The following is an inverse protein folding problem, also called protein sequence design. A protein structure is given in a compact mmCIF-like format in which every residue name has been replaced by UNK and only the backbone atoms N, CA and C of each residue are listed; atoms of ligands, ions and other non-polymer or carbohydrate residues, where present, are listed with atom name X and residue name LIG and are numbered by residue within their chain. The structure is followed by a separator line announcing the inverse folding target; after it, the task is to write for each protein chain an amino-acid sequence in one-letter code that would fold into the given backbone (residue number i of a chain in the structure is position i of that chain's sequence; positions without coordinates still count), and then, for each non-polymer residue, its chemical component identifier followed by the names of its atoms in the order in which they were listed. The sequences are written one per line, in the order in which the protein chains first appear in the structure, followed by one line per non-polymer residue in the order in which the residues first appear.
data_IF_986681737977
#
_entry.id   IF_986681737977
#
_cell.length_a   1.000
_cell.length_b   1.000
_cell.length_c   1.000
_cell.angle_alpha   90.00
_cell.angle_beta   90.00
_cell.angle_gamma   90.00
#
_symmetry.space_group_name_H-M   'P 1'
#
loop_
_entity.id
_entity.type
_entity.pdbx_description
1 polymer ?
#
# COMPACT_ATOMS: atom_id res chain seq x y z
N UNK A 1 53.50 25.26 18.38
CA UNK A 1 52.79 25.57 16.98
C UNK A 1 52.01 24.28 16.57
N UNK A 2 50.93 24.19 16.24
CA UNK A 2 49.74 22.97 16.28
C UNK A 2 49.07 23.41 14.78
N UNK A 3 48.85 22.53 13.69
CA UNK A 3 48.15 23.03 12.73
C UNK A 3 46.34 22.88 13.22
N UNK A 4 45.83 24.63 12.91
CA UNK A 4 44.56 24.59 12.53
C UNK A 4 43.94 23.85 11.86
N UNK A 5 42.68 23.01 11.90
CA UNK A 5 42.44 21.64 11.55
C UNK A 5 40.96 22.51 11.04
N UNK A 6 40.82 23.58 10.06
CA UNK A 6 39.48 23.88 9.76
C UNK A 6 38.64 22.91 8.90
N UNK A 7 37.38 22.24 9.73
CA UNK A 7 37.10 21.73 9.22
C UNK A 7 35.93 22.91 8.93
N UNK A 8 35.68 23.22 7.37
CA UNK A 8 34.51 23.68 6.94
C UNK A 8 33.23 23.04 6.98
N UNK A 9 32.23 23.32 7.61
CA UNK A 9 31.13 22.97 7.86
C UNK A 9 30.23 23.31 6.22
N UNK A 10 30.09 21.95 5.73
CA UNK A 10 29.10 22.36 4.89
C UNK A 10 27.28 23.14 4.44
N UNK A 11 27.67 24.29 4.19
CA UNK A 11 26.42 25.20 3.93
C UNK A 11 25.06 24.75 3.49
N UNK A 12 24.59 23.51 3.84
CA UNK A 12 23.50 22.61 3.14
C UNK A 12 22.32 22.55 3.49
N UNK A 13 21.93 23.43 4.41
CA UNK A 13 20.27 23.14 5.24
C UNK A 13 19.33 24.42 4.50
N UNK A 14 20.12 25.78 4.53
CA UNK A 14 19.55 26.81 4.07
C UNK A 14 18.75 27.21 2.99
N UNK A 15 19.66 26.17 1.79
CA UNK A 15 18.88 26.01 0.35
C UNK A 15 17.93 25.21 -0.01
N UNK A 16 17.85 24.43 1.24
CA UNK A 16 16.40 23.07 0.74
C UNK A 16 15.31 23.50 1.59
N UNK A 17 15.61 24.82 2.71
CA UNK A 17 14.02 25.18 3.22
C UNK A 17 13.54 25.75 2.59
N UNK A 18 14.65 27.15 1.98
CA UNK A 18 14.50 28.42 0.88
C UNK A 18 13.52 26.88 -0.20
N UNK A 19 14.24 26.56 -0.96
CA UNK A 19 13.50 25.64 -2.01
C UNK A 19 12.42 24.81 -1.61
N UNK A 20 12.17 24.35 -0.54
CA UNK A 20 10.57 23.70 0.03
C UNK A 20 9.51 24.40 -0.18
N UNK A 21 10.05 25.59 0.22
CA UNK A 21 9.02 27.00 0.44
C UNK A 21 8.58 27.92 -1.35
N UNK A 22 9.49 27.57 -2.33
CA UNK A 22 9.18 27.31 -3.28
C UNK A 22 8.63 26.12 -4.26
N UNK A 23 8.70 25.71 -4.01
CA UNK A 23 7.78 24.21 -4.41
C UNK A 23 6.54 24.34 -3.98
N UNK A 24 6.37 24.94 -2.66
CA UNK A 24 4.77 24.84 -1.71
C UNK A 24 4.22 26.31 -2.95
N UNK A 25 4.87 27.08 -2.90
CA UNK A 25 4.67 28.35 -3.63
C UNK A 25 3.78 28.15 -5.05
N UNK A 26 4.67 26.96 -6.26
CA UNK A 26 4.37 26.80 -7.12
C UNK A 26 3.26 25.85 -7.18
N UNK A 27 2.53 25.02 -5.74
CA UNK A 27 1.52 23.93 -5.93
C UNK A 27 0.30 24.86 -6.54
N UNK A 28 -0.24 24.39 -7.20
CA UNK A 28 -1.51 25.09 -8.00
C UNK A 28 -2.13 23.67 -8.20
N UNK A 29 -2.73 23.26 -8.19
CA UNK A 29 -3.80 21.69 -8.60
C UNK A 29 -4.83 22.01 -9.15
N UNK A 30 -4.86 21.54 -10.04
CA UNK A 30 -5.90 22.22 -11.07
C UNK A 30 -7.49 21.13 -10.97
N UNK A 31 -7.38 20.33 -10.33
CA UNK A 31 -8.67 19.76 -9.61
C UNK A 31 -8.50 18.06 -10.52
N UNK A 32 -7.47 18.00 -11.37
CA UNK A 32 -7.69 16.30 -11.92
C UNK A 32 -7.24 16.22 -11.44
N UNK A 33 -8.30 14.51 -10.82
CA UNK A 33 -7.66 13.47 -10.59
C UNK A 33 -7.27 12.62 -11.66
N UNK A 34 -5.69 11.47 -11.28
CA UNK A 34 -5.18 10.61 -12.14
C UNK A 34 -5.12 9.36 -11.00
N UNK A 35 -5.95 8.55 -11.72
CA UNK A 35 -5.87 7.20 -11.18
C UNK A 35 -3.92 6.21 -10.88
N UNK A 36 -3.61 6.31 -10.12
CA UNK A 36 -2.12 6.57 -10.19
C UNK A 36 -1.67 4.57 -9.62
N UNK A 37 -2.82 3.83 -9.61
CA UNK A 37 -2.70 2.44 -8.85
C UNK A 37 -2.04 1.90 -9.93
N UNK A 38 -2.83 1.68 -11.07
CA UNK A 38 -2.44 0.82 -12.30
C UNK A 38 -0.60 1.74 -12.92
N UNK A 39 -0.30 2.82 -12.55
CA UNK A 39 0.85 3.40 -13.24
C UNK A 39 2.21 2.28 -11.70
N UNK A 40 1.36 2.47 -10.52
CA UNK A 40 2.68 2.17 -9.42
C UNK A 40 2.70 1.02 -9.78
N UNK A 41 1.99 0.12 -9.90
CA UNK A 41 1.76 -1.21 -9.94
C UNK A 41 2.88 -1.38 -11.51
N UNK A 42 2.90 -1.08 -12.37
CA UNK A 42 3.98 -1.30 -13.45
C UNK A 42 5.53 -0.88 -13.00
N UNK A 43 5.57 0.33 -12.65
CA UNK A 43 7.15 0.92 -11.49
C UNK A 43 7.26 -0.36 -10.74
N UNK A 44 6.23 -0.62 -9.86
CA UNK A 44 6.41 -2.15 -9.49
C UNK A 44 6.97 -3.00 -10.12
N UNK A 45 6.72 -3.26 -10.90
CA UNK A 45 7.08 -4.70 -11.76
C UNK A 45 8.32 -4.41 -12.36
N UNK A 46 9.14 -3.03 -13.18
CA UNK A 46 10.02 -2.75 -13.01
C UNK A 46 11.19 -3.03 -12.76
N UNK A 47 11.18 -2.36 -11.18
CA UNK A 47 12.43 -2.16 -10.23
C UNK A 47 12.26 -4.05 -9.45
N UNK A 48 11.24 -4.72 -9.58
CA UNK A 48 11.38 -6.03 -9.32
C UNK A 48 12.26 -6.80 -10.36
N UNK A 49 11.85 -6.62 -11.38
CA UNK A 49 12.81 -7.23 -12.48
C UNK A 49 14.09 -6.55 -12.72
N UNK A 50 14.33 -5.35 -12.99
CA UNK A 50 15.86 -4.88 -13.10
C UNK A 50 16.88 -5.22 -12.02
N UNK A 51 15.94 -5.82 -10.64
CA UNK A 51 17.18 -6.02 -9.49
C UNK A 51 17.21 -8.10 -9.37
N UNK A 52 15.99 -8.59 -10.28
CA UNK A 52 16.67 -10.00 -10.91
C UNK A 52 17.81 -10.06 -11.15
N UNK A 53 19.16 -10.92 -10.41
CA UNK A 53 20.37 -11.30 -11.31
C UNK A 53 19.77 -12.57 -11.96
N UNK A 54 20.59 -12.52 -13.02
CA UNK A 54 21.02 -14.23 -13.17
C UNK A 54 21.29 -15.23 -12.58
N UNK A 55 22.26 -14.70 -11.45
CA UNK A 55 22.91 -15.71 -10.95
C UNK A 55 22.63 -16.38 -9.98
N UNK A 56 21.00 -16.75 -9.35
CA UNK A 56 20.70 -17.46 -8.75
C UNK A 56 20.18 -19.00 -9.21
N UNK A 57 21.44 -19.44 -10.27
CA UNK A 57 21.30 -20.52 -10.66
C UNK A 57 22.71 -20.81 -10.38
N UNK A 58 22.58 -21.74 -9.32
CA UNK A 58 23.79 -22.40 -8.69
C UNK A 58 23.08 -23.86 -8.47
N UNK A 59 23.32 -24.60 -9.44
CA UNK A 59 23.08 -26.34 -9.11
C UNK A 59 22.36 -27.41 -9.32
N UNK A 60 21.69 -26.68 -10.63
CA UNK A 60 20.92 -28.44 -10.92
C UNK A 60 20.58 -28.48 -12.32
N UNK A 61 21.62 -29.67 -13.40
CA UNK A 61 21.33 -29.43 -14.89
C UNK A 61 19.64 -30.50 -14.15
N UNK A 62 19.03 -29.76 -15.05
CA UNK A 62 18.10 -30.52 -16.20
C UNK A 62 16.30 -29.61 -15.75
N UNK A 63 15.93 -28.85 -16.79
CA UNK A 63 14.82 -28.46 -17.68
C UNK A 63 14.68 -27.74 -16.76
N UNK A 64 14.33 -26.39 -16.98
CA UNK A 64 13.56 -25.06 -16.93
C UNK A 64 13.92 -24.10 -17.25
N UNK A 65 13.97 -24.04 -18.88
CA UNK A 65 14.11 -22.75 -19.52
C UNK A 65 12.45 -21.86 -20.01
N UNK A 66 11.13 -23.16 -19.12
CA UNK A 66 10.36 -22.54 -19.76
C UNK A 66 9.21 -22.41 -18.51
N UNK A 67 9.93 -21.46 -17.12
CA UNK A 67 9.55 -21.15 -16.09
C UNK A 67 9.44 -19.78 -15.67
N UNK A 68 9.87 -18.96 -16.23
CA UNK A 68 9.80 -17.21 -16.48
C UNK A 68 8.43 -16.86 -16.94
N UNK A 69 8.15 -17.40 -17.87
CA UNK A 69 7.15 -17.17 -18.89
C UNK A 69 5.67 -17.34 -17.76
N UNK A 70 5.73 -18.62 -17.56
CA UNK A 70 4.80 -19.63 -17.00
C UNK A 70 3.86 -18.58 -15.87
N UNK A 71 4.28 -17.65 -15.27
CA UNK A 71 3.19 -16.79 -14.32
C UNK A 71 2.78 -15.73 -15.40
N UNK A 72 2.69 -16.32 -16.50
CA UNK A 72 1.41 -15.09 -17.11
C UNK A 72 -0.31 -15.59 -16.71
N UNK A 73 -0.01 -14.75 -15.50
CA UNK A 73 -1.92 -14.81 -15.04
C UNK A 73 -2.14 -13.43 -15.63
N UNK A 74 -3.57 -13.61 -15.74
CA UNK A 74 -4.02 -12.82 -16.65
C UNK A 74 -4.25 -11.52 -16.46
N UNK A 75 -3.35 -10.92 -16.01
CA UNK A 75 -3.15 -9.34 -16.01
C UNK A 75 -2.22 -8.71 -17.07
N UNK A 76 -2.43 -8.97 -17.99
CA UNK A 76 -2.15 -7.84 -19.51
C UNK A 76 -2.24 -6.58 -18.79
N UNK A 77 -0.73 -6.10 -19.35
CA UNK A 77 -0.97 -4.66 -19.18
C UNK A 77 -1.44 -3.57 -19.97
N UNK A 78 -2.80 -4.88 -20.47
CA UNK A 78 -4.48 -3.68 -20.78
C UNK A 78 -4.99 -2.58 -19.60
N UNK A 79 -4.84 -3.09 -18.04
CA UNK A 79 -4.92 -1.66 -17.62
C UNK A 79 -4.06 -0.39 -17.68
N UNK A 80 -3.05 -0.33 -19.07
CA UNK A 80 -2.90 1.00 -19.28
C UNK A 80 -3.64 1.07 -20.98
N UNK A 81 -4.14 0.42 -21.43
CA UNK A 81 -4.94 0.99 -22.67
C UNK A 81 -6.27 1.71 -22.45
N UNK A 82 -6.40 2.32 -21.50
CA UNK A 82 -7.58 3.47 -21.37
C UNK A 82 -6.83 4.53 -20.55
N UNK A 83 -5.26 4.71 -20.68
CA UNK A 83 -4.63 5.76 -19.81
C UNK A 83 -4.90 6.94 -21.20
N UNK A 84 -5.79 7.77 -21.23
CA UNK A 84 -5.57 9.42 -22.05
C UNK A 84 -4.16 9.84 -22.52
N UNK A 85 -4.30 9.86 -23.71
CA UNK A 85 -3.17 10.24 -24.54
C UNK A 85 -2.38 11.60 -23.94
N UNK A 86 -2.20 12.27 -23.11
CA UNK A 86 -1.73 13.33 -22.25
C UNK A 86 -0.48 12.53 -21.11
N UNK A 87 -0.81 11.65 -20.78
CA UNK A 87 0.31 10.85 -19.31
C UNK A 87 1.67 10.38 -20.14
N UNK A 88 1.28 9.77 -20.98
CA UNK A 88 2.87 9.25 -21.50
C UNK A 88 3.40 10.56 -22.11
N UNK A 89 2.97 10.99 -22.47
CA UNK A 89 3.69 12.65 -22.95
C UNK A 89 4.68 12.84 -21.72
N UNK A 90 3.56 13.44 -20.65
CA UNK A 90 4.48 13.85 -19.70
C UNK A 90 5.41 13.04 -18.86
N UNK A 91 5.31 11.51 -18.83
CA UNK A 91 6.36 10.73 -18.71
C UNK A 91 7.59 10.94 -19.15
N UNK A 92 7.44 10.69 -20.52
CA UNK A 92 8.86 11.12 -21.56
C UNK A 92 8.96 12.50 -21.40
N UNK A 93 8.30 13.50 -20.99
CA UNK A 93 9.28 14.86 -20.72
C UNK A 93 9.79 14.61 -19.80
N UNK A 94 9.35 14.30 -18.39
CA UNK A 94 10.08 13.77 -17.28
C UNK A 94 11.92 12.94 -17.35
N UNK A 95 11.22 12.14 -17.89
CA UNK A 95 11.93 11.26 -18.60
C UNK A 95 13.35 11.98 -19.42
N UNK A 96 13.13 12.75 -20.43
CA UNK A 96 14.01 13.63 -20.84
C UNK A 96 14.78 14.51 -20.51
N UNK A 97 14.25 15.47 -19.54
CA UNK A 97 14.53 16.14 -18.14
C UNK A 97 15.49 15.52 -17.49
N UNK A 98 14.83 14.48 -16.52
CA UNK A 98 16.13 13.75 -15.73
C UNK A 98 17.45 13.26 -16.57
N UNK A 99 17.41 12.78 -17.71
CA UNK A 99 18.41 12.09 -18.75
C UNK A 99 19.09 13.19 -18.99
N UNK A 100 18.85 14.17 -19.21
CA UNK A 100 19.73 15.64 -19.98
C UNK A 100 20.36 16.19 -19.15
N UNK A 101 19.25 16.72 -18.04
CA UNK A 101 20.48 17.58 -16.59
C UNK A 101 21.18 16.98 -15.89
N UNK A 102 21.05 15.58 -16.08
CA UNK A 102 22.36 14.51 -14.98
C UNK A 102 23.08 14.55 -14.99
N UNK A 103 23.05 14.37 -17.35
CA UNK A 103 24.36 14.22 -18.19
C UNK A 103 25.94 15.43 -18.14
N UNK A 104 25.00 16.60 -17.97
CA UNK A 104 26.10 17.99 -18.00
C UNK A 104 26.86 18.44 -16.57
N UNK A 105 26.60 17.83 -15.28
CA UNK A 105 27.28 18.16 -14.18
C UNK A 105 26.00 19.51 -13.98
N UNK A 106 24.77 19.20 -14.26
CA UNK A 106 23.80 20.34 -14.30
C UNK A 106 23.41 20.11 -12.13
N UNK A 107 23.11 21.28 -11.87
CA UNK A 107 22.42 21.60 -10.41
C UNK A 107 21.15 20.72 -10.59
N UNK A 108 21.24 19.62 -9.46
CA UNK A 108 20.46 18.41 -8.95
C UNK A 108 19.43 19.34 -8.11
N UNK A 109 19.68 20.42 -8.19
CA UNK A 109 18.19 21.67 -7.51
C UNK A 109 17.28 22.09 -8.45
N UNK A 110 17.52 22.91 -9.35
CA UNK A 110 17.68 23.05 -10.28
C UNK A 110 16.90 21.87 -11.33
N UNK A 111 17.09 20.93 -11.37
CA UNK A 111 16.62 19.49 -12.01
C UNK A 111 15.21 19.09 -11.13
N UNK A 112 15.31 19.45 -10.01
CA UNK A 112 14.39 18.86 -9.12
C UNK A 112 13.16 20.01 -9.15
N UNK A 113 13.39 21.07 -9.17
CA UNK A 113 12.89 22.37 -9.26
C UNK A 113 11.73 22.34 -10.94
N UNK A 114 13.08 21.87 -11.98
CA UNK A 114 11.88 21.84 -13.36
C UNK A 114 10.89 20.42 -13.02
N UNK A 115 11.38 19.40 -12.69
CA UNK A 115 10.23 18.63 -12.54
C UNK A 115 8.84 19.02 -11.60
N UNK A 116 9.12 19.87 -10.70
CA UNK A 116 7.94 20.46 -10.12
C UNK A 116 6.91 21.44 -10.69
N UNK A 117 7.98 22.33 -11.79
CA UNK A 117 7.43 22.89 -12.20
C UNK A 117 6.61 22.49 -13.39
N UNK A 118 6.98 21.56 -13.90
CA UNK A 118 5.99 20.61 -15.40
C UNK A 118 5.22 19.97 -14.72
N UNK A 119 4.59 19.43 -13.44
CA UNK A 119 4.05 19.08 -12.65
C UNK A 119 3.34 19.80 -11.61
N UNK A 120 3.38 21.24 -11.74
CA UNK A 120 2.77 21.86 -11.03
C UNK A 120 1.13 22.21 -10.63
N UNK A 121 0.32 21.42 -11.77
CA UNK A 121 -0.65 21.27 -11.66
C UNK A 121 -1.43 20.29 -11.04
N UNK A 122 -0.52 18.96 -10.76
CA UNK A 122 -1.10 17.62 -10.34
C UNK A 122 -1.08 17.64 -8.86
N UNK A 123 -1.72 16.52 -8.36
CA UNK A 123 -1.54 16.50 -7.01
C UNK A 123 -0.46 15.50 -6.32
N UNK A 124 -0.20 15.65 -5.06
CA UNK A 124 1.32 15.32 -4.58
C UNK A 124 1.52 14.09 -4.85
N UNK A 125 0.38 12.69 -4.51
CA UNK A 125 0.65 11.56 -4.98
C UNK A 125 0.93 11.15 -6.21
N UNK A 126 0.26 12.33 -7.16
CA UNK A 126 0.21 11.84 -8.85
C UNK A 126 2.03 12.78 -9.44
N UNK A 127 2.53 14.10 -8.60
CA UNK A 127 3.59 14.22 -8.73
C UNK A 127 4.24 12.93 -8.61
N UNK A 128 4.49 12.63 -7.84
CA UNK A 128 5.60 10.76 -6.95
C UNK A 128 5.33 10.37 -8.14
N UNK A 129 3.80 9.93 -8.66
CA UNK A 129 3.83 8.69 -9.49
C UNK A 129 4.66 8.57 -10.63
N UNK A 130 4.24 9.67 -11.38
CA UNK A 130 4.61 10.64 -12.56
C UNK A 130 6.20 10.56 -12.72
N UNK A 131 6.98 11.02 -11.60
CA UNK A 131 8.35 10.96 -11.71
C UNK A 131 8.63 9.71 -11.39
N UNK A 132 8.33 9.23 -10.71
CA UNK A 132 8.65 7.83 -10.72
C UNK A 132 8.52 6.79 -11.19
N UNK A 133 7.51 6.80 -12.17
CA UNK A 133 7.35 5.99 -13.88
C UNK A 133 8.40 6.41 -14.74
N UNK A 134 8.64 7.60 -14.72
CA UNK A 134 9.81 8.11 -15.67
C UNK A 134 11.44 7.95 -15.24
N UNK A 135 11.31 7.58 -13.98
CA UNK A 135 12.81 7.09 -13.64
C UNK A 135 12.81 5.61 -13.43
N UNK A 136 11.41 4.69 -13.49
CA UNK A 136 11.08 3.83 -13.74
C UNK A 136 11.56 3.04 -15.06
N UNK A 137 11.45 4.15 -15.68
CA UNK A 137 11.78 4.11 -17.87
C UNK A 137 12.95 3.85 -17.89
N UNK A 138 13.87 5.00 -17.44
CA UNK A 138 15.05 5.07 -16.94
C UNK A 138 16.34 4.01 -16.50
N UNK A 139 15.65 3.70 -15.33
CA UNK A 139 16.20 2.50 -14.63
C UNK A 139 15.80 1.09 -15.58
N UNK A 140 14.75 1.11 -15.87
CA UNK A 140 14.27 -0.60 -16.77
C UNK A 140 15.05 -0.38 -18.09
N UNK A 141 15.29 0.74 -18.60
CA UNK A 141 15.94 0.60 -19.87
C UNK A 141 17.48 0.45 -19.84
N UNK A 142 18.02 0.96 -18.34
CA UNK A 142 19.56 0.08 -18.39
C UNK A 142 19.93 -1.09 -18.08
N UNK A 143 18.87 -1.29 -16.86
CA UNK A 143 19.51 -2.04 -16.37
C UNK A 143 18.82 -3.85 -17.73
N UNK A 144 17.74 -3.35 -18.34
CA UNK A 144 17.53 -4.49 -19.57
C UNK A 144 18.36 -4.37 -20.82
N UNK A 145 19.01 -3.74 -21.05
CA UNK A 145 20.16 -3.15 -22.18
C UNK A 145 21.83 -4.20 -21.14
N UNK A 146 21.25 -3.95 -20.23
CA UNK A 146 22.66 -4.21 -19.44
C UNK A 146 22.22 -6.23 -19.49
N UNK A 147 21.52 -6.46 -18.70
CA UNK A 147 20.85 -7.81 -18.81
C UNK A 147 21.40 -8.62 -19.85
N UNK A 148 20.74 -8.24 -21.63
CA UNK A 148 20.74 -8.81 -22.56
C UNK A 148 22.16 -8.56 -23.29
N UNK A 149 22.81 -7.76 -23.13
CA UNK A 149 23.85 -7.38 -23.75
C UNK A 149 24.73 -8.11 -24.68
N UNK A 150 24.82 -9.22 -23.82
CA UNK A 150 25.62 -10.75 -24.05
C UNK A 150 25.05 -11.53 -25.28
N UNK A 151 23.68 -11.68 -25.05
CA UNK A 151 22.59 -13.10 -25.70
C UNK A 151 22.23 -12.02 -26.84
N UNK A 152 22.00 -10.17 -27.15
CA UNK A 152 20.87 -9.84 -27.72
C UNK A 152 21.68 -8.99 -28.56
N UNK A 153 21.91 -9.07 -29.42
CA UNK A 153 22.57 -8.38 -30.40
C UNK A 153 22.44 -6.58 -30.92
N UNK A 154 21.21 -6.86 -30.95
CA UNK A 154 21.04 -5.21 -30.85
C UNK A 154 20.88 -4.62 -29.63
N UNK A 155 20.49 -5.37 -28.14
CA UNK A 155 21.17 -4.86 -27.09
C UNK A 155 22.04 -4.54 -26.48
N UNK A 156 23.40 -5.46 -27.62
CA UNK A 156 24.85 -5.26 -27.45
C UNK A 156 24.94 -3.69 -28.37
N UNK A 157 24.69 -3.41 -29.29
CA UNK A 157 24.68 -2.36 -30.39
C UNK A 157 24.22 -0.94 -29.24
N UNK A 158 23.16 -1.48 -28.74
CA UNK A 158 22.67 -0.04 -27.76
C UNK A 158 23.70 0.01 -26.88
N UNK A 159 23.77 -1.27 -26.27
CA UNK A 159 25.22 -0.89 -25.20
C UNK A 159 26.47 -0.10 -25.50
N UNK A 160 27.14 -0.25 -26.80
CA UNK A 160 28.20 0.10 -27.05
C UNK A 160 28.15 1.91 -27.32
N UNK A 161 26.84 1.58 -27.88
CA UNK A 161 26.55 3.64 -27.83
C UNK A 161 25.94 3.92 -26.99
N UNK A 162 25.90 3.54 -26.02
CA UNK A 162 25.43 3.98 -24.09
C UNK A 162 26.77 4.02 -23.45
N UNK A 163 27.87 3.24 -24.27
CA UNK A 163 29.15 3.09 -23.53
C UNK A 163 28.63 2.22 -21.98
N UNK A 164 27.91 1.70 -21.69
CA UNK A 164 27.57 0.50 -21.00
C UNK A 164 29.15 -0.29 -20.77
N UNK A 165 29.84 -0.37 -19.40
CA UNK A 165 30.58 -1.28 -18.83
C UNK A 165 30.43 -2.44 -19.71
N UNK A 166 31.19 -3.35 -20.48
CA UNK A 166 31.32 -4.24 -20.25
C UNK A 166 31.08 -5.37 -18.97
N UNK A 167 30.11 -5.81 -19.01
CA UNK A 167 29.53 -6.91 -17.46
C UNK A 167 30.60 -7.90 -17.58
N UNK A 168 31.97 -7.83 -17.07
CA UNK A 168 32.48 -8.83 -16.45
C UNK A 168 31.79 -9.81 -15.55
N UNK A 169 32.02 -11.38 -15.84
CA UNK A 169 31.43 -12.35 -14.69
C UNK A 169 32.06 -11.49 -13.68
N UNK A 170 31.63 -11.21 -12.31
CA UNK A 170 32.14 -9.96 -10.75
C UNK A 170 31.60 -8.96 -10.88
N UNK A 171 30.34 -8.83 -10.33
CA UNK A 171 29.33 -7.15 -9.87
C UNK A 171 30.13 -7.12 -8.35
N UNK A 172 31.33 -7.80 -7.89
CA UNK A 172 31.56 -7.56 -6.74
C UNK A 172 32.35 -6.64 -6.42
N UNK A 173 32.65 -5.60 -6.92
CA UNK A 173 33.00 -4.57 -6.53
C UNK A 173 32.80 -2.87 -6.58
N UNK A 174 31.33 -3.39 -7.61
CA UNK A 174 30.24 -2.39 -7.93
C UNK A 174 29.04 -2.74 -6.64
N UNK A 175 29.08 -4.02 -6.08
CA UNK A 175 27.42 -4.73 -5.26
C UNK A 175 27.42 -3.64 -4.26
N UNK A 176 28.22 -2.91 -3.57
CA UNK A 176 27.61 -2.07 -2.11
C UNK A 176 26.62 -0.74 -2.43
N UNK A 177 27.33 -0.63 -3.84
CA UNK A 177 27.11 0.78 -4.39
C UNK A 177 25.83 0.67 -5.04
N UNK A 178 25.67 -0.73 -5.72
CA UNK A 178 23.97 -0.85 -5.99
C UNK A 178 23.12 -1.48 -5.01
N UNK A 179 23.51 -1.68 -3.82
CA UNK A 179 22.46 -2.00 -2.64
C UNK A 179 21.90 -0.94 -2.33
N UNK A 180 23.10 0.02 -2.06
CA UNK A 180 22.59 1.37 -1.80
C UNK A 180 21.74 1.54 -2.70
N UNK A 181 21.95 2.13 -3.64
CA UNK A 181 21.02 2.44 -4.98
C UNK A 181 19.63 1.87 -4.42
N UNK A 182 19.42 0.52 -4.58
CA UNK A 182 18.09 -0.30 -4.46
C UNK A 182 17.92 0.14 -2.96
N UNK A 183 18.34 0.34 -2.21
CA UNK A 183 17.37 0.51 -1.17
C UNK A 183 17.05 1.91 -1.35
N UNK A 184 17.48 2.82 -1.89
CA UNK A 184 17.07 4.62 -2.01
C UNK A 184 15.65 4.20 -2.62
N UNK A 185 15.59 3.38 -3.45
CA UNK A 185 14.94 2.97 -4.73
C UNK A 185 13.18 2.06 -3.62
N UNK A 186 13.55 1.47 -3.01
CA UNK A 186 12.55 0.66 -2.17
C UNK A 186 12.53 1.71 -1.20
N UNK A 187 12.98 2.82 -0.78
CA UNK A 187 12.15 3.36 -0.05
C UNK A 187 11.29 5.10 -0.67
N UNK A 188 11.75 5.22 -1.39
CA UNK A 188 11.06 5.84 -2.68
C UNK A 188 9.96 5.28 -2.74
N UNK A 189 9.86 4.24 -3.15
CA UNK A 189 8.56 3.14 -4.11
C UNK A 189 7.90 2.98 -2.35
N UNK A 190 8.81 2.70 -0.84
CA UNK A 190 7.39 2.57 0.04
C UNK A 190 6.76 4.17 0.32
N UNK A 191 7.61 5.09 0.55
CA UNK A 191 6.86 6.85 0.61
C UNK A 191 6.11 6.94 -0.55
N UNK A 192 6.10 6.30 -2.34
CA UNK A 192 5.23 6.84 -2.53
C UNK A 192 3.64 5.73 -2.38
N UNK A 193 3.76 4.74 -2.01
CA UNK A 193 2.83 3.77 -1.60
C UNK A 193 1.91 4.18 -0.64
N UNK A 194 2.83 4.97 0.64
CA UNK A 194 2.30 5.46 2.13
C UNK A 194 1.15 6.40 1.34
N UNK A 195 1.80 7.46 0.62
CA UNK A 195 0.78 8.85 0.20
C UNK A 195 -0.19 8.05 -0.87
N UNK A 196 -0.35 7.42 -1.78
CA UNK A 196 -0.68 6.54 -2.49
C UNK A 196 -2.17 5.95 -1.63
N UNK A 197 -1.52 4.93 -0.78
CA UNK A 197 -2.68 4.61 0.64
C UNK A 197 -3.21 5.40 1.47
N UNK A 198 -2.20 6.59 1.67
CA UNK A 198 -3.61 8.04 2.85
C UNK A 198 -4.10 8.46 1.77
N UNK A 199 -4.18 8.84 0.12
CA UNK A 199 -5.07 9.37 -0.47
C UNK A 199 -6.59 8.78 -1.00
N UNK A 200 -6.27 7.16 -0.55
CA UNK A 200 -7.59 5.99 -0.29
C UNK A 200 -8.19 6.47 0.35
N UNK A 201 -8.08 6.93 1.66
CA UNK A 201 -8.63 7.07 2.60
C UNK A 201 -9.83 7.73 2.67
N UNK A 202 -11.08 7.46 3.18
CA UNK A 202 -12.14 8.46 2.79
C UNK A 202 -12.39 9.99 3.11
N UNK A 203 -12.49 10.94 2.31
CA UNK A 203 -12.44 12.34 2.78
C UNK A 203 -12.85 13.12 3.98
N UNK A 204 -14.25 12.70 3.85
CA UNK A 204 -15.49 12.64 4.53
C UNK A 204 -14.76 12.28 6.44
N UNK A 205 -13.83 12.20 6.61
CA UNK A 205 -13.47 11.81 7.69
C UNK A 205 -12.32 12.21 8.43
N UNK A 206 -11.75 13.08 7.39
CA UNK A 206 -10.43 13.67 7.54
C UNK A 206 -10.63 15.27 7.79
N UNK A 207 -11.54 15.74 8.04
CA UNK A 207 -12.08 17.21 8.10
C UNK A 207 -11.51 17.80 9.41
N UNK A 208 -10.51 17.89 9.82
CA UNK A 208 -10.11 18.85 10.71
C UNK A 208 -9.17 19.63 10.59
N UNK A 209 -9.40 20.95 10.28
CA UNK A 209 -8.62 22.07 10.12
C UNK A 209 -6.73 22.06 10.22
N UNK A 210 -6.97 21.35 11.63
CA UNK A 210 -5.65 21.68 12.31
C UNK A 210 -4.66 20.54 11.73
N UNK A 211 -5.42 19.33 11.42
CA UNK A 211 -4.99 17.87 10.97
C UNK A 211 -4.78 17.98 9.39
N UNK A 212 -5.43 18.59 8.93
CA UNK A 212 -5.11 19.04 7.84
C UNK A 212 -3.57 20.06 7.06
N UNK A 213 -3.62 20.44 7.86
CA UNK A 213 -2.14 21.75 7.81
C UNK A 213 -1.15 20.32 8.07
N UNK A 214 -1.01 19.39 9.03
CA UNK A 214 -0.39 18.62 9.45
C UNK A 214 0.37 17.35 8.14
N UNK A 215 -1.00 17.65 7.51
CA UNK A 215 -1.13 16.32 6.40
C UNK A 215 -0.57 17.29 5.14
N UNK A 216 -0.83 17.92 4.84
CA UNK A 216 -0.28 18.75 3.47
C UNK A 216 1.25 19.21 3.68
N UNK A 217 1.74 19.29 5.33
CA UNK A 217 3.01 19.27 5.51
C UNK A 217 3.44 18.44 5.39
N UNK A 218 3.23 16.94 5.16
CA UNK A 218 3.93 15.64 5.15
C UNK A 218 4.18 15.10 3.81
N UNK A 219 2.73 15.26 3.16
CA UNK A 219 3.13 15.09 1.63
C UNK A 219 3.44 16.20 0.09
N UNK A 220 4.08 17.31 1.09
CA UNK A 220 4.95 17.98 0.10
C UNK A 220 6.17 17.38 0.61
N UNK A 221 6.47 17.42 1.92
CA UNK A 221 8.10 17.23 2.46
C UNK A 221 8.40 15.44 1.46
N UNK A 222 7.46 14.82 1.45
CA UNK A 222 7.65 13.48 0.95
C UNK A 222 7.80 13.64 -0.42
N UNK A 223 7.33 14.24 -1.32
CA UNK A 223 7.59 14.85 -2.98
C UNK A 223 8.19 15.39 -2.64
N UNK A 224 9.18 16.38 -2.00
CA UNK A 224 10.53 17.27 -2.38
C UNK A 224 11.60 15.79 -2.13
N UNK A 225 11.44 14.74 -1.20
CA UNK A 225 12.39 13.89 -0.84
C UNK A 225 12.28 13.13 -2.16
N UNK A 226 11.64 12.25 -2.63
CA UNK A 226 11.47 11.60 -3.55
C UNK A 226 12.10 12.19 -4.99
N UNK A 227 11.74 13.20 -5.48
CA UNK A 227 12.08 13.89 -6.33
C UNK A 227 13.98 13.89 -6.14
N UNK A 228 14.32 14.39 -5.10
CA UNK A 228 15.64 14.74 -4.66
C UNK A 228 16.59 13.21 -5.04
N UNK A 229 15.84 12.19 -4.99
CA UNK A 229 16.20 11.05 -4.40
C UNK A 229 15.95 10.80 -6.51
N UNK A 230 14.90 11.07 -6.88
CA UNK A 230 15.11 10.33 -7.88
C UNK A 230 16.41 10.96 -8.98
N UNK A 231 16.49 12.47 -8.74
CA UNK A 231 17.38 13.13 -9.31
C UNK A 231 18.89 12.05 -9.00
N UNK A 232 18.96 11.99 -7.85
CA UNK A 232 20.28 11.24 -7.24
C UNK A 232 20.88 10.14 -8.31
N UNK A 233 19.60 9.45 -7.86
CA UNK A 233 19.40 8.35 -8.56
C UNK A 233 20.03 8.05 -9.65
N UNK A 234 18.82 8.81 -10.49
CA UNK A 234 19.44 9.08 -12.09
C UNK A 234 20.93 9.13 -12.19
N UNK A 235 21.65 10.57 -11.95
CA UNK A 235 22.69 10.48 -11.96
C UNK A 235 23.82 10.01 -11.45
N UNK A 236 23.59 9.16 -10.47
CA UNK A 236 24.38 7.67 -10.36
C UNK A 236 24.59 6.67 -11.72
N UNK A 237 23.18 6.23 -12.41
CA UNK A 237 22.86 5.55 -13.17
C UNK A 237 23.87 5.75 -14.41
N UNK A 238 23.63 7.47 -14.51
CA UNK A 238 24.28 7.72 -15.33
C UNK A 238 25.91 7.90 -15.41
N UNK A 239 26.69 8.09 -14.23
CA UNK A 239 28.25 7.88 -14.00
C UNK A 239 28.39 5.95 -13.85
N UNK A 240 27.53 5.08 -13.80
CA UNK A 240 28.24 3.60 -14.08
C UNK A 240 28.18 3.52 -15.72
N UNK A 241 27.44 4.52 -16.61
CA UNK A 241 27.50 4.29 -17.90
C UNK A 241 28.96 5.05 -18.59
N UNK A 242 29.38 5.85 -17.39
CA UNK A 242 30.76 6.70 -18.17
C UNK A 242 31.94 5.59 -18.07
N UNK A 243 31.88 4.44 -17.16
CA UNK A 243 33.02 3.39 -17.04
C UNK A 243 34.19 2.75 -17.54
N UNK A 244 34.22 3.65 -18.08
CA UNK A 244 35.56 3.02 -19.45
C UNK A 244 36.54 3.30 -18.92
N UNK A 245 37.43 3.73 -18.24
CA UNK A 245 38.69 4.02 -17.46
C UNK A 245 38.75 4.67 -16.28
N UNK A 246 38.99 3.39 -15.17
CA UNK A 246 39.45 3.83 -13.68
C UNK A 246 38.45 4.90 -13.00
N UNK A 247 37.53 4.05 -12.54
CA UNK A 247 36.93 4.90 -11.29
C UNK A 247 37.62 5.12 -10.06
N UNK A 248 37.28 6.42 -10.10
CA UNK A 248 37.92 7.02 -8.15
C UNK A 248 36.67 7.19 -7.92
N UNK A 249 35.59 6.40 -6.89
CA UNK A 249 34.05 7.00 -6.49
C UNK A 249 34.94 8.65 -5.70
N UNK A 250 34.26 9.48 -5.66
CA UNK A 250 34.31 10.46 -4.78
C UNK A 250 33.72 9.95 -3.23
N UNK A 251 34.22 9.50 -2.34
CA UNK A 251 33.58 9.79 -0.94
C UNK A 251 32.25 10.57 -0.34
N UNK A 252 32.26 11.23 -1.87
CA UNK A 252 30.97 12.62 -1.46
C UNK A 252 29.96 11.80 -2.00
N UNK A 253 29.40 11.22 -3.11
CA UNK A 253 28.54 11.05 -4.09
C UNK A 253 27.58 9.73 -2.97
N UNK A 254 28.70 8.62 -2.41
CA UNK A 254 28.12 7.61 -1.69
C UNK A 254 27.54 7.67 -0.62
N UNK A 255 27.88 8.89 0.44
CA UNK A 255 27.99 9.62 0.95
C UNK A 255 26.33 10.48 1.20
N UNK A 256 26.08 11.17 -0.09
CA UNK A 256 25.02 11.55 -0.40
C UNK A 256 23.60 10.60 -0.41
N UNK A 257 24.13 9.13 -1.52
CA UNK A 257 23.03 8.17 -1.56
C UNK A 257 22.45 7.68 -0.23
N UNK A 258 23.82 7.38 0.76
CA UNK A 258 23.29 6.79 1.95
C UNK A 258 22.24 8.23 2.85
N UNK A 259 23.02 9.65 2.69
CA UNK A 259 22.13 10.08 3.31
C UNK A 259 20.43 10.95 2.75
N UNK A 260 20.53 10.31 1.41
CA UNK A 260 18.72 10.46 0.88
C UNK A 260 18.45 9.70 1.32
N UNK A 261 18.96 8.36 1.71
CA UNK A 261 17.96 7.01 2.32
C UNK A 261 17.46 7.46 3.23
N UNK A 262 18.60 7.52 4.16
CA UNK A 262 18.67 8.12 5.25
C UNK A 262 17.70 9.04 5.54
N UNK A 263 17.52 9.91 4.82
CA UNK A 263 16.30 11.20 4.98
C UNK A 263 14.71 10.58 4.47
N UNK A 264 15.06 9.83 3.42
CA UNK A 264 13.66 9.42 2.98
C UNK A 264 13.13 7.99 4.04
N UNK A 265 13.89 7.36 4.11
CA UNK A 265 13.87 6.33 4.95
C UNK A 265 13.51 6.24 6.64
N UNK A 266 14.83 7.01 7.77
CA UNK A 266 14.92 7.52 8.09
C UNK A 266 13.50 8.56 9.15
N UNK A 267 12.78 7.58 9.99
CA UNK A 267 12.28 8.28 11.01
C UNK A 267 11.30 9.39 11.32
N UNK A 268 11.59 10.36 10.20
CA UNK A 268 10.76 11.53 10.16
C UNK A 268 9.82 11.72 8.64
N UNK A 269 9.84 11.29 7.80
CA UNK A 269 8.87 11.55 6.88
C UNK A 269 8.22 9.90 6.61
N UNK A 270 8.94 8.99 5.90
CA UNK A 270 7.56 7.95 5.92
C UNK A 270 7.29 7.24 7.31
N UNK A 271 8.24 7.28 8.71
CA UNK A 271 7.37 6.55 9.38
C UNK A 271 6.51 7.70 9.90
N UNK A 272 6.85 8.89 10.14
CA UNK A 272 5.39 9.79 10.48
C UNK A 272 4.13 9.51 9.40
N UNK A 273 4.43 9.67 8.04
CA UNK A 273 3.17 9.34 7.26
C UNK A 273 2.71 8.08 7.79
N UNK A 274 3.39 7.27 7.85
CA UNK A 274 3.10 5.84 8.39
C UNK A 274 2.15 6.05 9.57
N UNK A 275 2.72 6.58 10.86
CA UNK A 275 1.47 6.68 11.81
C UNK A 275 0.80 7.39 11.78
N UNK A 276 0.50 8.44 11.00
CA UNK A 276 -0.94 9.22 10.27
C UNK A 276 -1.39 8.19 9.87
N UNK A 277 -1.40 7.46 8.60
CA UNK A 277 -2.68 6.72 7.94
C UNK A 277 -2.60 5.82 8.98
N UNK A 278 -2.20 5.58 10.11
CA UNK A 278 -2.51 4.40 11.06
C UNK A 278 -3.65 4.93 11.90
N UNK A 279 -3.06 6.30 12.51
CA UNK A 279 -4.11 6.98 13.23
C UNK A 279 -5.40 7.11 12.33
N UNK A 280 -4.97 7.49 11.53
CA UNK A 280 -6.59 7.84 10.74
C UNK A 280 -7.43 6.58 10.26
N UNK A 281 -6.40 5.46 10.39
CA UNK A 281 -7.42 4.32 10.06
C UNK A 281 -8.09 3.72 11.13
N UNK A 282 -7.46 4.31 12.16
CA UNK A 282 -7.92 3.91 13.79
C UNK A 282 -9.32 5.00 13.81
N UNK A 283 -9.03 6.26 13.49
CA UNK A 283 -10.27 7.47 13.42
C UNK A 283 -11.64 7.08 12.91
N UNK A 284 -11.20 6.79 11.28
CA UNK A 284 -12.08 6.34 10.50
C UNK A 284 -13.29 5.08 11.09
N UNK A 285 -12.09 4.60 11.92
CA UNK A 285 -13.02 2.87 12.14
C UNK A 285 -13.80 3.56 14.18
N UNK A 286 -13.06 3.95 14.55
CA UNK A 286 -14.43 4.93 15.66
C UNK A 286 -15.64 5.57 15.57
N UNK A 287 -15.20 6.42 13.84
CA UNK A 287 -16.44 7.06 13.60
C UNK A 287 -17.55 5.99 12.97
N UNK A 288 -17.31 5.32 11.69
CA UNK A 288 -17.72 3.86 11.57
C UNK A 288 -18.50 3.35 12.34
N UNK A 289 -18.20 2.94 13.55
CA UNK A 289 -18.68 2.42 14.82
C UNK A 289 -19.63 3.15 15.32
N UNK A 290 -19.17 4.74 15.40
CA UNK A 290 -20.61 5.82 16.44
C UNK A 290 -21.43 5.89 14.97
N UNK A 291 -21.28 5.65 13.94
CA UNK A 291 -22.21 5.79 12.20
C UNK A 291 -23.15 4.93 12.41
N UNK A 292 -22.69 3.36 13.05
CA UNK A 292 -23.11 2.33 12.79
C UNK A 292 -24.01 2.09 14.11
N UNK A 293 -23.69 2.27 15.03
CA UNK A 293 -24.64 2.65 16.54
C UNK A 293 -25.62 3.33 16.43
N UNK A 294 -25.38 4.92 16.10
CA UNK A 294 -26.59 5.52 15.87
C UNK A 294 -27.77 5.18 14.93
N UNK A 295 -27.12 4.69 13.56
CA UNK A 295 -28.34 3.79 12.91
C UNK A 295 -28.79 3.09 13.15
N UNK A 296 -28.23 2.33 14.03
CA UNK A 296 -29.25 1.11 15.13
C UNK A 296 -30.13 1.92 15.44
N UNK A 297 -29.62 2.75 16.71
CA UNK A 297 -30.76 3.36 17.59
C UNK A 297 -31.47 3.92 16.74
N UNK A 298 -31.56 5.16 15.31
CA UNK A 298 -32.03 5.19 14.63
C UNK A 298 -33.55 3.80 13.97
N UNK A 299 -32.97 3.23 13.83
CA UNK A 299 -33.91 1.88 13.33
C UNK A 299 -34.74 1.75 14.45
N UNK A 300 -34.09 1.09 15.75
CA UNK A 300 -34.67 0.77 17.26
C UNK A 300 -35.97 2.19 17.22
N UNK A 301 -35.82 2.89 17.12
CA UNK A 301 -36.51 4.33 17.54
C UNK A 301 -37.42 4.03 16.49
N UNK A 302 -37.28 4.14 15.32
CA UNK A 302 -38.17 4.64 14.22
C UNK A 302 -39.48 3.56 14.25
N UNK A 303 -40.74 3.42 13.55
CA UNK A 303 -41.91 2.57 13.53
C UNK A 303 -41.88 1.92 12.44
N UNK A 304 -41.20 1.02 12.14
CA UNK A 304 -40.76 -0.35 11.38
C UNK A 304 -42.29 -1.36 10.79
N UNK A 305 -42.25 -1.05 9.55
CA UNK A 305 -43.37 -2.09 8.63
C UNK A 305 -43.32 -3.59 9.77
N UNK A 306 -41.84 -4.24 9.83
CA UNK A 306 -41.67 -5.07 10.36
C UNK A 306 -40.29 -5.18 10.47
N UNK A 307 -39.76 -5.88 11.49
CA UNK A 307 -37.98 -6.66 12.14
C UNK A 307 -37.15 -6.72 10.99
N UNK A 308 -37.16 -6.95 9.84
CA UNK A 308 -35.86 -7.49 8.83
C UNK A 308 -34.75 -6.25 9.10
N UNK A 309 -35.52 -5.26 8.88
CA UNK A 309 -34.16 -3.83 9.06
C UNK A 309 -33.52 -3.68 10.10
N UNK A 310 -34.35 -4.24 11.07
CA UNK A 310 -33.62 -4.17 12.58
C UNK A 310 -32.91 -5.26 12.41
N UNK A 311 -33.10 -6.52 12.13
CA UNK A 311 -32.18 -7.78 12.02
C UNK A 311 -31.50 -7.50 11.55
N UNK A 312 -31.35 -7.27 9.84
CA UNK A 312 -29.92 -7.09 9.31
C UNK A 312 -29.20 -5.84 9.71
N UNK A 313 -29.45 -4.90 10.20
CA UNK A 313 -28.69 -4.14 11.03
C UNK A 313 -27.86 -4.89 12.12
N UNK A 314 -28.77 -5.65 12.57
CA UNK A 314 -27.71 -6.52 14.12
C UNK A 314 -26.95 -7.82 13.27
N UNK A 315 -27.17 -7.87 12.55
CA UNK A 315 -26.82 -9.77 12.24
C UNK A 315 -26.62 -9.31 10.55
N UNK A 316 -25.35 -9.56 10.60
CA UNK A 316 -24.85 -9.44 9.03
C UNK A 316 -24.99 -10.61 8.31
N UNK A 317 -25.47 -11.50 8.53
CA UNK A 317 -25.45 -12.88 8.02
C UNK A 317 -26.67 -12.55 7.10
N UNK A 318 -26.96 -12.86 5.98
CA UNK A 318 -28.36 -12.89 5.30
C UNK A 318 -28.89 -14.62 5.63
N UNK A 319 -27.79 -15.78 6.15
CA UNK A 319 -28.53 -16.74 5.92
C UNK A 319 -28.02 -17.06 7.60
N UNK A 320 -29.43 -18.00 7.99
CA UNK A 320 -29.38 -18.34 9.38
C UNK A 320 -29.27 -19.84 9.38
N UNK A 321 -28.60 -21.03 10.42
CA UNK A 321 -29.04 -22.44 10.18
C UNK A 321 -30.03 -22.08 11.23
N UNK A 322 -30.47 -23.21 11.29
CA UNK A 322 -32.16 -24.00 11.96
C UNK A 322 -30.84 -25.12 12.59
N UNK A 323 -31.31 -24.87 14.16
CA UNK A 323 -30.78 -25.57 15.16
C UNK A 323 -31.33 -27.58 15.22
N UNK A 324 -32.52 -27.15 14.79
CA UNK A 324 -33.37 -28.82 14.99
C UNK A 324 -33.00 -29.29 13.42
N UNK A 325 -32.85 -28.71 12.47
CA UNK A 325 -33.09 -29.41 11.01
C UNK A 325 -31.22 -29.25 10.53
N UNK A 326 -30.59 -28.15 11.61
CA UNK A 326 -29.55 -28.06 10.79
C UNK A 326 -29.85 -27.42 9.03
N UNK A 327 -30.62 -27.14 8.86
CA UNK A 327 -30.88 -26.56 7.54
C UNK A 327 -30.38 -25.27 7.17
N UNK A 328 -29.80 -24.57 6.43
CA UNK A 328 -30.01 -22.94 6.41
C UNK A 328 -31.25 -22.40 5.93
N UNK A 329 -31.42 -21.41 6.56
CA UNK A 329 -32.82 -20.70 6.08
C UNK A 329 -32.71 -19.12 6.30
N UNK A 330 -33.21 -18.64 5.57
CA UNK A 330 -32.60 -17.05 4.95
C UNK A 330 -33.76 -16.35 6.14
N UNK A 331 -32.85 -15.12 6.89
CA UNK A 331 -33.18 -14.24 7.34
C UNK A 331 -34.91 -13.65 7.62
N UNK A 332 -35.33 -13.82 6.67
CA UNK A 332 -36.70 -13.54 6.38
C UNK A 332 -37.70 -14.26 6.89
N UNK A 333 -37.05 -15.39 7.42
CA UNK A 333 -38.18 -16.21 8.33
C UNK A 333 -38.42 -15.47 9.20
N UNK A 334 -37.97 -15.30 9.86
CA UNK A 334 -38.08 -14.52 10.79
C UNK A 334 -38.85 -13.04 10.65
N UNK A 335 -39.32 -12.58 9.59
CA UNK A 335 -40.33 -11.20 9.15
C UNK A 335 -42.03 -11.46 10.14
N UNK A 336 -41.90 -10.15 10.76
CA UNK A 336 -42.98 -10.34 11.35
C UNK A 336 -43.38 -11.10 12.56
N UNK A 337 -42.36 -12.21 13.10
CA UNK A 337 -42.10 -12.46 14.41
C UNK A 337 -41.79 -11.99 15.29
N UNK A 338 -41.85 -12.20 16.73
CA UNK A 338 -41.30 -11.78 17.73
C UNK A 338 -39.92 -12.49 17.56
N UNK A 339 -38.58 -11.80 17.72
CA UNK A 339 -37.60 -12.74 18.00
C UNK A 339 -36.69 -12.00 18.99
N UNK A 340 -36.65 -12.92 19.76
CA UNK A 340 -36.16 -13.05 21.10
C UNK A 340 -34.01 -13.31 21.02
N UNK A 341 -33.54 -12.26 21.18
CA UNK A 341 -31.67 -12.15 20.77
C UNK A 341 -31.33 -12.98 22.16
N UNK A 342 -30.71 -14.16 21.68
CA UNK A 342 -29.67 -14.63 23.32
C UNK A 342 -28.05 -14.33 22.20
N UNK A 343 -27.48 -13.46 23.19
CA UNK A 343 -26.34 -12.67 23.26
C UNK A 343 -24.87 -12.82 24.37
N UNK A 344 -24.46 -13.97 24.01
CA UNK A 344 -23.92 -14.33 25.09
C UNK A 344 -22.40 -14.91 24.88
N UNK A 345 -21.14 -15.09 25.43
CA UNK A 345 -20.10 -15.67 25.02
C UNK A 345 -20.27 -17.31 24.97
N UNK A 346 -18.85 -17.73 24.49
CA UNK A 346 -19.60 -19.65 24.38
C UNK A 346 -18.81 -19.89 25.94
N UNK A 347 -18.33 -19.42 26.63
CA UNK A 347 -17.38 -19.40 27.94
C UNK A 347 -18.54 -19.17 29.46
N UNK A 348 -19.76 -18.51 29.04
CA UNK A 348 -20.22 -17.79 30.56
C UNK A 348 -21.57 -19.00 30.40
N UNK A 349 -21.77 -19.95 29.81
CA UNK A 349 -23.33 -20.35 29.87
C UNK A 349 -23.26 -21.69 30.58
N UNK A 350 -23.76 -21.70 31.60
CA UNK A 350 -23.68 -22.60 32.62
C UNK A 350 -24.90 -23.85 31.97
N UNK A 351 -24.89 -25.12 32.60
CA UNK A 351 -25.18 -26.15 32.91
C UNK A 351 -26.89 -25.75 32.80
N UNK A 352 -27.32 -24.97 33.87
CA UNK A 352 -28.49 -24.28 34.45
C UNK A 352 -29.13 -23.13 33.59
N UNK A 353 -28.75 -21.97 33.07
CA UNK A 353 -28.84 -21.10 32.06
C UNK A 353 -29.45 -22.29 30.42
N UNK A 354 -28.39 -23.44 30.42
CA UNK A 354 -28.86 -23.84 29.12
C UNK A 354 -30.24 -24.90 29.48
N UNK A 355 -30.40 -25.39 30.18
CA UNK A 355 -31.53 -25.87 30.58
C UNK A 355 -32.89 -25.27 30.75
N UNK A 356 -32.69 -23.72 31.07
CA UNK A 356 -33.71 -22.94 31.62
C UNK A 356 -34.19 -22.09 29.94
N UNK A 357 -33.11 -21.96 29.11
CA UNK A 357 -33.24 -21.49 27.82
C UNK A 357 -34.18 -22.91 27.18
N UNK A 358 -33.69 -24.00 26.99
CA UNK A 358 -34.56 -25.09 26.84
C UNK A 358 -36.19 -25.34 27.45
N UNK A 359 -36.40 -25.01 28.12
CA UNK A 359 -37.45 -24.79 28.31
C UNK A 359 -38.20 -23.68 28.15
N UNK A 360 -37.65 -22.27 28.31
CA UNK A 360 -37.93 -21.27 27.00
C UNK A 360 -38.64 -21.73 25.64
N UNK A 361 -37.83 -22.45 24.98
CA UNK A 361 -37.76 -22.50 24.09
C UNK A 361 -38.85 -22.86 23.61
N UNK A 362 -39.20 -24.81 24.04
CA UNK A 362 -40.20 -25.34 24.17
C UNK A 362 -41.64 -25.14 24.66
N UNK A 363 -41.88 -23.97 25.34
CA UNK A 363 -42.73 -22.97 25.68
C UNK A 363 -43.04 -22.27 24.74
N UNK A 364 -42.21 -21.47 24.04
CA UNK A 364 -42.40 -20.41 22.82
C UNK A 364 -42.60 -21.57 21.77
N UNK A 365 -41.98 -22.53 21.40
CA UNK A 365 -42.20 -23.17 20.13
C UNK A 365 -43.95 -23.69 19.81
N UNK A 366 -44.80 -24.02 20.77
CA UNK A 366 -45.77 -24.04 21.30
C UNK A 366 -46.34 -22.87 20.76
N UNK A 367 -46.31 -21.36 20.66
CA UNK A 367 -47.19 -20.53 20.17
C UNK A 367 -47.14 -19.80 18.72
N UNK A 368 -45.66 -20.45 17.89
CA UNK A 368 -45.80 -20.24 16.88
C UNK A 368 -44.94 -18.72 16.20
N UNK A 369 -45.28 -18.07 17.41
CA UNK A 369 -45.07 -16.51 17.15
C UNK A 369 -43.68 -15.54 17.21
N UNK A 370 -43.24 -16.28 18.06
CA UNK A 370 -41.74 -16.27 19.03
C UNK A 370 -40.54 -17.15 18.54
N UNK A 371 -39.52 -16.76 17.93
CA UNK A 371 -38.37 -17.53 17.77
C UNK A 371 -37.27 -16.62 18.03
N UNK A 372 -35.78 -17.72 18.63
CA UNK A 372 -34.80 -17.38 19.46
C UNK A 372 -33.58 -17.56 18.51
N UNK A 373 -32.78 -16.21 18.54
CA UNK A 373 -31.38 -16.05 17.71
C UNK A 373 -30.56 -15.84 18.90
N UNK A 374 -29.69 -17.14 18.38
CA UNK A 374 -28.60 -16.92 19.14
C UNK A 374 -27.43 -16.10 18.69
N UNK A 375 -26.36 -15.07 19.27
CA UNK A 375 -25.64 -14.28 18.85
C UNK A 375 -24.26 -14.53 19.56
N UNK A 376 -23.13 -15.21 19.22
CA UNK A 376 -22.49 -15.83 20.18
C UNK A 376 -21.35 -14.95 20.23
N UNK A 377 -20.88 -14.61 21.08
CA UNK A 377 -19.72 -13.76 21.15
C UNK A 377 -18.00 -14.32 21.51
N UNK A 378 -17.51 -14.34 20.36
CA UNK A 378 -16.31 -15.42 20.25
C UNK A 378 -14.98 -13.66 20.78
N UNK A 379 -14.24 -14.82 21.37
CA UNK A 379 -13.32 -13.72 21.77
C UNK A 379 -12.24 -13.78 21.14
N UNK A 380 -11.70 -13.27 20.05
CA UNK A 380 -10.60 -13.48 18.72
C UNK A 380 -8.89 -14.24 19.48
N UNK A 381 -9.16 -14.26 20.90
CA UNK A 381 -7.54 -14.66 21.63
C UNK A 381 -7.65 -16.04 21.69
N UNK A 382 -8.63 -16.75 21.51
CA UNK A 382 -9.13 -17.76 21.54
C UNK A 382 -8.53 -18.98 20.21
N UNK A 383 -7.96 -20.15 19.90
CA UNK A 383 -8.26 -20.69 18.80
C UNK A 383 -8.98 -20.88 18.38
N UNK A 384 -9.47 -20.70 17.05
CA UNK A 384 -10.86 -20.67 16.29
C UNK A 384 -11.05 -22.42 16.38
N UNK A 385 -10.26 -23.10 15.99
CA UNK A 385 -10.20 -24.55 16.13
C UNK A 385 -11.32 -24.86 17.57
N UNK A 386 -10.63 -24.43 18.91
CA UNK A 386 -11.38 -24.74 20.07
C UNK A 386 -13.05 -24.14 19.85
N UNK A 387 -13.21 -23.05 19.51
CA UNK A 387 -13.86 -22.44 19.56
C UNK A 387 -15.26 -22.96 18.66
N UNK A 388 -14.44 -23.78 17.02
CA UNK A 388 -15.36 -23.91 16.49
C UNK A 388 -16.00 -25.78 17.09
N UNK A 389 -14.98 -26.16 17.79
CA UNK A 389 -15.33 -27.06 18.44
C UNK A 389 -16.18 -27.64 19.41
N UNK A 390 -16.15 -26.55 20.72
CA UNK A 390 -16.95 -26.08 21.07
C UNK A 390 -18.64 -25.44 21.10
N UNK A 391 -18.49 -24.54 19.95
CA UNK A 391 -19.39 -24.36 19.20
C UNK A 391 -20.46 -25.49 18.58
N UNK A 392 -19.78 -26.26 18.09
CA UNK A 392 -20.72 -27.36 17.70
C UNK A 392 -20.82 -28.39 18.70
N UNK A 393 -20.24 -28.48 19.81
CA UNK A 393 -20.59 -29.53 20.87
C UNK A 393 -21.54 -28.94 21.60
N UNK A 394 -21.76 -27.48 21.53
CA UNK A 394 -22.72 -26.43 22.18
C UNK A 394 -24.10 -27.15 21.25
N UNK A 395 -24.24 -26.45 19.72
CA UNK A 395 -25.38 -27.10 19.06
C UNK A 395 -25.55 -28.14 18.78
N UNK A 396 -24.55 -29.35 18.83
CA UNK A 396 -25.27 -31.06 19.35
C UNK A 396 -26.16 -31.15 20.88
N UNK A 397 -25.71 -30.07 21.59
CA UNK A 397 -26.32 -29.96 22.85
C UNK A 397 -27.58 -29.35 22.71
N UNK A 398 -27.74 -28.05 22.02
CA UNK A 398 -29.53 -27.38 21.77
C UNK A 398 -29.74 -27.34 20.42
N UNK A 399 -30.27 -27.92 19.79
CA UNK A 399 -31.41 -28.29 18.94
C UNK A 399 -32.82 -27.16 18.95
N UNK A 400 -31.83 -25.92 19.25
CA UNK A 400 -33.14 -25.40 19.96
C UNK A 400 -33.15 -23.41 19.51
N UNK A 401 -31.95 -23.20 18.23
CA UNK A 401 -32.05 -22.19 18.08
C UNK A 401 -31.68 -21.68 16.65
N UNK A 402 -32.02 -20.34 16.29
CA UNK A 402 -31.06 -20.29 14.66
C UNK A 402 -30.15 -19.11 15.17
N UNK A 403 -28.82 -19.47 14.12
CA UNK A 403 -27.52 -19.02 14.46
C UNK A 403 -27.13 -18.25 13.12
N UNK A 404 -26.27 -17.33 13.03
CA UNK A 404 -25.51 -17.31 11.54
C UNK A 404 -24.90 -18.01 10.92
N UNK A 405 -25.01 -17.86 9.94
CA UNK A 405 -24.16 -19.10 8.83
C UNK A 405 -22.71 -18.39 9.33
N UNK A 406 -22.39 -17.31 9.25
CA UNK A 406 -20.59 -16.91 9.00
C UNK A 406 -20.48 -16.44 10.51
N UNK A 407 -19.29 -17.05 11.41
CA UNK A 407 -18.55 -16.34 12.54
C UNK A 407 -17.38 -17.04 11.12
N UNK A 408 -16.72 -17.01 10.16
CA UNK A 408 -15.62 -16.75 9.78
C UNK A 408 -14.97 -15.48 9.78
N UNK A 409 -13.62 -15.84 9.78
CA UNK A 409 -12.73 -14.54 10.20
C UNK A 409 -13.01 -13.36 9.29
N UNK A 410 -13.42 -13.60 8.29
CA UNK A 410 -13.94 -11.68 7.50
C UNK A 410 -15.19 -11.28 7.75
N UNK A 411 -16.09 -12.03 8.28
CA UNK A 411 -17.62 -10.95 8.84
C UNK A 411 -17.55 -10.56 10.30
N UNK A 412 -16.63 -10.66 10.99
CA UNK A 412 -16.54 -10.15 12.38
C UNK A 412 -15.56 -8.78 12.11
N UNK A 413 -15.03 -8.68 11.18
CA UNK A 413 -13.76 -7.42 10.78
C UNK A 413 -14.58 -5.96 10.66
N UNK A 414 -15.91 -5.83 11.78
CA UNK A 414 -16.38 -4.40 12.19
C UNK A 414 -16.13 -4.26 13.43
#
# INVERSE_FOLDING_TARGET
MAPRNDRRMIPASDDSAKMMKQVLANHAPDGHEVDVRPILSIIEDIFRRATATPSNIDGVPNGTQEHMDALHDNKSPAAFSGTPEPLSDIIHKICCEISCKCSGGGDALATTMALFNTLSSYSWDTKMVLSLAAFAVNYGEFWLVAQLCTENSLANSVAVLKQLPEIPAGYDGLKPQLDELNNLIGAMLDLTNCIVEFKQLPSQYISNDGQAMSMDQAHYQAAYWTFRSIVACNSRILSLRGLRHEYTASTTDELELSTLAHKVSNIHVYENLKKQIDFWRQQIDKIRQIEEYNNLVRLLQKNNQDNIKVLRALIYAEDLVDGETRTTVQIDVLKKKHVLLLISSLDNLSQEEILVLRKMYKDLKASKECRIVWLPIVDRSIDWQQTLYKFESLQKTDAMVHYPRSCDDSTCSH
#
